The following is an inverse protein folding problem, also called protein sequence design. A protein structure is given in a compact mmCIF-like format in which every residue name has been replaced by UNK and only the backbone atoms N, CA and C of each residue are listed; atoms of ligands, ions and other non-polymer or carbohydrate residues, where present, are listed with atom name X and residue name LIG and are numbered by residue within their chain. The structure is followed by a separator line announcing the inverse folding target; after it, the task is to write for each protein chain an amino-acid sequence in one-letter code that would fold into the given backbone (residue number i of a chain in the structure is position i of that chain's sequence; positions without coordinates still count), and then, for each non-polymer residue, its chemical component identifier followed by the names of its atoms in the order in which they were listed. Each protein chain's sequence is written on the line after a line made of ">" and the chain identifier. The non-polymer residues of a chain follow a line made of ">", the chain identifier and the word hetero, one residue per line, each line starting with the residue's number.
data_IF_013656808487
#
_entry.id   IF_013656808487
#
_cell.length_a   1.000
_cell.length_b   1.000
_cell.length_c   1.000
_cell.angle_alpha   90.00
_cell.angle_beta   90.00
_cell.angle_gamma   90.00
#
_symmetry.space_group_name_H-M   'P 1'
#
loop_
_entity.id
_entity.type
_entity.pdbx_description
1 polymer ?
#
# COMPACT_ATOMS: atom_id res chain seq x y z
N UNK A 1 10.17 0.94 5.68
CA UNK A 1 9.95 1.86 4.41
C UNK A 1 9.91 1.27 3.44
N UNK A 2 8.61 1.46 2.49
CA UNK A 2 8.58 1.19 1.20
C UNK A 2 9.06 1.96 -0.07
N UNK A 3 10.64 2.02 -1.03
CA UNK A 3 10.81 1.93 -1.78
C UNK A 3 10.09 2.64 -2.94
N UNK A 4 9.69 3.55 -3.24
CA UNK A 4 8.66 3.64 -4.45
C UNK A 4 9.64 4.39 -5.94
N UNK A 5 9.29 3.45 -6.65
CA UNK A 5 9.94 2.97 -7.84
C UNK A 5 9.46 3.57 -9.19
N UNK A 6 8.31 3.63 -8.70
CA UNK A 6 7.30 4.37 -10.20
C UNK A 6 7.94 4.92 -11.18
N UNK A 7 9.24 6.28 -11.21
CA UNK A 7 9.56 6.58 -11.76
C UNK A 7 11.13 6.83 -12.29
N UNK A 8 11.70 5.51 -11.66
CA UNK A 8 13.29 5.18 -12.00
C UNK A 8 12.96 3.51 -12.67
N UNK A 9 14.26 3.43 -13.45
CA UNK A 9 14.79 2.52 -14.19
C UNK A 9 14.86 0.88 -13.34
N UNK A 10 14.79 -0.09 -14.01
CA UNK A 10 15.25 -1.28 -13.15
C UNK A 10 16.58 -1.60 -12.71
N UNK A 11 17.79 -0.56 -13.07
CA UNK A 11 18.96 -0.76 -12.88
C UNK A 11 19.28 -0.20 -11.02
N UNK A 12 18.21 0.83 -11.02
CA UNK A 12 18.51 1.47 -9.79
C UNK A 12 17.21 0.52 -8.85
N UNK A 13 16.17 -0.28 -9.17
CA UNK A 13 15.82 -1.18 -8.59
C UNK A 13 16.80 -2.36 -8.12
N UNK A 14 17.79 -2.88 -8.71
CA UNK A 14 18.44 -3.91 -8.77
C UNK A 14 19.49 -3.41 -7.57
N UNK A 15 20.11 -1.87 -7.56
CA UNK A 15 20.98 -1.46 -6.66
C UNK A 15 19.94 -1.41 -5.20
N UNK A 16 19.15 -0.78 -4.76
CA UNK A 16 18.47 -1.08 -3.93
C UNK A 16 18.22 -2.36 -3.07
N UNK A 17 18.01 -3.29 -4.06
CA UNK A 17 17.75 -4.50 -3.77
C UNK A 17 19.23 -5.12 -3.17
N UNK A 18 20.26 -4.90 -3.96
CA UNK A 18 21.40 -5.19 -3.39
C UNK A 18 21.81 -4.43 -2.45
N UNK A 19 21.43 -3.44 -1.78
CA UNK A 19 21.47 -2.40 -0.95
C UNK A 19 20.90 -2.99 0.71
N UNK A 20 20.13 -4.02 -0.01
CA UNK A 20 19.13 -4.80 1.09
C UNK A 20 17.63 -4.71 1.39
N UNK A 21 16.85 -3.25 0.42
CA UNK A 21 15.45 -3.20 0.83
C UNK A 21 15.18 -4.09 0.00
N UNK A 22 13.54 -4.46 0.85
CA UNK A 22 13.09 -5.54 0.30
C UNK A 22 11.49 -5.31 0.06
N UNK A 23 11.05 -4.10 0.02
CA UNK A 23 9.72 -3.54 0.24
C UNK A 23 9.72 -2.56 -0.77
N UNK A 24 9.29 -2.85 -2.09
CA UNK A 24 9.04 -2.56 -3.31
C UNK A 24 7.47 -1.79 -3.76
N UNK A 25 7.70 -0.17 -3.96
CA UNK A 25 6.43 0.13 -4.62
C UNK A 25 5.89 0.65 -5.48
N UNK A 26 4.95 0.42 -6.50
CA UNK A 26 4.60 0.25 -7.92
C UNK A 26 3.24 1.14 -7.28
N UNK A 27 2.80 2.39 -8.18
CA UNK A 27 1.45 3.00 -8.71
C UNK A 27 0.99 2.20 -9.87
N UNK A 28 1.59 1.45 -10.86
CA UNK A 28 0.99 1.15 -12.10
C UNK A 28 0.70 -0.40 -11.47
N UNK A 29 -0.03 -0.80 -12.45
CA UNK A 29 -0.02 -2.60 -12.36
C UNK A 29 0.46 -3.43 -13.75
N UNK A 30 0.57 -2.61 -15.01
CA UNK A 30 1.81 -2.80 -15.65
C UNK A 30 3.00 -2.52 -15.71
N UNK A 31 3.60 -1.92 -14.49
CA UNK A 31 4.91 -1.66 -14.35
C UNK A 31 5.03 -2.45 -13.62
N UNK A 32 4.24 -2.55 -12.26
CA UNK A 32 4.49 -3.62 -11.50
C UNK A 32 4.83 -5.13 -11.51
N UNK A 33 4.31 -5.67 -13.04
CA UNK A 33 4.44 -7.15 -13.02
C UNK A 33 5.50 -7.03 -14.02
N UNK A 34 5.82 -6.04 -15.17
CA UNK A 34 7.23 -6.12 -15.41
C UNK A 34 8.38 -5.85 -14.66
N UNK A 35 8.50 -5.20 -13.68
CA UNK A 35 9.79 -5.08 -13.07
C UNK A 35 9.61 -5.70 -12.37
N UNK A 36 8.69 -6.14 -11.28
CA UNK A 36 8.88 -7.77 -10.58
C UNK A 36 9.60 -9.02 -11.86
N UNK A 37 9.04 -8.81 -13.00
CA UNK A 37 9.47 -10.02 -13.80
C UNK A 37 11.11 -10.07 -14.13
N UNK A 38 11.45 -8.93 -14.34
CA UNK A 38 12.93 -8.18 -14.32
C UNK A 38 13.64 -8.58 -13.73
N UNK A 39 13.34 -7.90 -12.20
CA UNK A 39 13.93 -8.36 -11.26
C UNK A 39 14.11 -9.77 -10.57
N UNK A 40 13.45 -10.80 -11.16
CA UNK A 40 12.76 -11.94 -10.50
C UNK A 40 13.71 -12.48 -11.63
N UNK A 41 14.13 -12.17 -12.90
CA UNK A 41 15.13 -12.93 -13.78
C UNK A 41 16.35 -12.63 -13.44
N UNK A 42 16.49 -11.34 -12.81
CA UNK A 42 17.77 -10.77 -12.92
C UNK A 42 18.53 -11.52 -11.30
N UNK A 43 17.77 -11.95 -10.78
CA UNK A 43 18.19 -12.43 -9.54
C UNK A 43 18.50 -14.06 -9.74
N UNK A 44 17.98 -14.79 -11.03
CA UNK A 44 18.01 -15.78 -11.30
C UNK A 44 17.30 -17.00 -10.65
N UNK A 45 16.12 -16.92 -10.83
CA UNK A 45 15.04 -17.49 -9.70
C UNK A 45 15.43 -18.22 -8.29
N UNK A 46 16.19 -17.76 -8.01
CA UNK A 46 16.18 -18.26 -6.51
C UNK A 46 15.17 -17.31 -5.94
N UNK A 47 14.40 -17.69 -5.71
CA UNK A 47 12.65 -16.56 -4.95
C UNK A 47 13.04 -16.37 -3.57
N UNK A 48 14.31 -17.10 -2.69
CA UNK A 48 14.55 -17.70 -1.62
C UNK A 48 15.78 -16.28 -1.14
N UNK A 49 16.44 -15.70 -1.48
CA UNK A 49 17.66 -14.91 -0.92
C UNK A 49 17.24 -13.81 -0.66
N UNK A 50 16.13 -12.59 -1.03
CA UNK A 50 16.15 -11.42 -0.62
C UNK A 50 14.77 -11.21 -0.05
N UNK A 51 13.80 -11.92 -0.18
CA UNK A 51 12.29 -12.00 0.61
C UNK A 51 11.41 -11.00 0.31
N UNK A 52 11.65 -10.22 -1.06
CA UNK A 52 11.34 -8.92 -1.77
C UNK A 52 9.56 -9.58 -1.39
N UNK A 53 8.97 -7.76 -0.77
CA UNK A 53 7.73 -7.56 -1.09
C UNK A 53 7.50 -6.32 -2.23
N UNK A 54 6.46 -6.86 -2.94
CA UNK A 54 5.96 -5.93 -3.77
C UNK A 54 4.32 -5.23 -3.25
N UNK A 55 4.57 -4.03 -3.68
CA UNK A 55 3.55 -3.08 -2.59
C UNK A 55 2.71 -2.70 -4.25
N UNK A 56 1.56 -3.00 -4.02
CA UNK A 56 0.82 -1.76 -5.26
C UNK A 56 0.39 -0.42 -4.70
N UNK A 57 0.56 0.55 -4.57
CA UNK A 57 0.01 1.74 -3.60
C UNK A 57 -0.69 2.57 -4.58
N UNK A 58 -0.60 2.36 -5.57
CA UNK A 58 -1.23 3.34 -6.40
C UNK A 58 -2.76 2.84 -6.81
N UNK A 59 -3.92 3.81 -7.41
CA UNK A 59 -5.35 3.31 -7.55
C UNK A 59 -5.59 1.72 -8.46
N UNK A 60 -6.43 0.57 -7.72
CA UNK A 60 -6.65 -0.54 -8.54
C UNK A 60 -8.20 -0.47 -9.10
N UNK A 61 -8.12 -0.24 -10.52
CA UNK A 61 -9.30 -0.63 -11.44
C UNK A 61 -9.54 -2.42 -11.28
N UNK A 62 -10.88 -2.52 -10.87
CA UNK A 62 -11.43 -3.99 -10.80
C UNK A 62 -10.83 -5.02 -12.05
N UNK A 63 -10.86 -4.44 -13.45
CA UNK A 63 -10.77 -5.03 -14.57
C UNK A 63 -8.81 -4.79 -14.38
N UNK A 64 -8.04 -4.71 -14.05
CA UNK A 64 -6.33 -4.57 -13.62
C UNK A 64 -6.58 -5.49 -12.24
N UNK A 65 -7.62 -6.46 -11.39
CA UNK A 65 -6.88 -7.08 -10.18
C UNK A 65 -6.50 -8.46 -10.47
N UNK A 66 -7.18 -9.00 -11.48
CA UNK A 66 -6.54 -10.49 -12.33
C UNK A 66 -4.79 -10.39 -12.49
N UNK A 67 -4.52 -9.15 -13.25
CA UNK A 67 -2.97 -8.73 -13.59
C UNK A 67 -2.49 -8.49 -11.99
N UNK A 68 -2.54 -7.37 -11.46
CA UNK A 68 -2.27 -7.11 -10.30
C UNK A 68 -1.30 -8.52 -9.33
N UNK A 69 -2.62 -9.00 -9.18
CA UNK A 69 -2.46 -10.35 -8.30
C UNK A 69 -0.87 -11.71 -8.92
N UNK A 70 -0.65 -11.13 -9.83
CA UNK A 70 0.26 -12.06 -10.95
C UNK A 70 1.42 -11.81 -10.04
N UNK A 71 1.35 -10.14 -9.27
CA UNK A 71 2.69 -9.69 -9.26
C UNK A 71 2.31 -8.95 -7.87
N UNK A 72 1.68 -8.55 -7.63
CA UNK A 72 1.24 -7.95 -5.77
C UNK A 72 1.32 -8.90 -4.61
N UNK A 73 2.36 -8.11 -3.62
CA UNK A 73 1.87 -9.31 -2.06
C UNK A 73 1.19 -8.32 -0.88
N UNK A 74 0.77 -7.57 -1.85
CA UNK A 74 0.43 -6.08 -0.71
C UNK A 74 0.11 -4.89 -1.24
N UNK A 75 -1.63 -4.75 -1.45
CA UNK A 75 -2.60 -3.83 -1.96
C UNK A 75 -2.92 -2.64 -1.41
N UNK A 76 -2.74 -1.75 -1.30
CA UNK A 76 -2.89 -0.61 -0.22
C UNK A 76 -4.32 -0.04 -0.71
N UNK A 77 -4.56 0.06 -1.76
CA UNK A 77 -5.00 0.78 -2.40
C UNK A 77 -7.27 0.56 -2.62
N UNK A 78 -7.57 -0.34 -1.52
CA UNK A 78 -8.56 -0.73 -1.05
C UNK A 78 -9.76 0.38 -0.92
N UNK A 79 -10.49 0.50 -1.69
CA UNK A 79 -11.32 1.72 -1.46
C UNK A 79 -12.54 1.61 -1.42
N UNK A 80 -13.06 0.25 -1.71
CA UNK A 80 -14.87 0.23 -1.99
C UNK A 80 -14.71 -1.36 -1.93
N UNK A 81 -16.07 -1.59 -1.24
CA UNK A 81 -16.50 -3.01 -1.42
C UNK A 81 -16.34 -3.66 -2.52
N UNK A 82 -16.95 -3.07 -3.66
CA UNK A 82 -16.72 -3.84 -4.98
C UNK A 82 -15.42 -4.02 -5.36
N UNK A 83 -13.96 -3.65 -5.39
CA UNK A 83 -12.75 -3.63 -5.28
C UNK A 83 -12.54 -4.70 -4.19
N UNK A 84 -12.42 -4.78 -3.33
CA UNK A 84 -12.25 -5.94 -2.22
C UNK A 84 -13.23 -7.32 -2.64
N UNK A 85 -14.29 -7.41 -2.85
CA UNK A 85 -15.10 -8.27 -3.63
C UNK A 85 -14.51 -8.96 -5.24
N UNK A 86 -14.11 -8.39 -5.89
CA UNK A 86 -12.92 -8.62 -7.04
C UNK A 86 -11.63 -9.27 -6.74
N UNK A 87 -10.92 -8.65 -5.66
CA UNK A 87 -10.07 -9.28 -5.31
C UNK A 87 -10.10 -10.64 -4.23
N UNK A 88 -10.90 -10.55 -3.56
CA UNK A 88 -11.65 -11.85 -3.11
C UNK A 88 -11.56 -12.90 -4.17
N UNK A 89 -12.92 -12.93 -5.25
CA UNK A 89 -13.07 -13.78 -5.88
C UNK A 89 -11.52 -14.20 -6.71
N UNK A 90 -11.12 -13.14 -7.25
CA UNK A 90 -9.66 -13.67 -7.98
C UNK A 90 -8.58 -14.61 -7.43
N UNK A 91 -8.26 -13.70 -6.05
CA UNK A 91 -7.46 -14.79 -5.07
C UNK A 91 -8.23 -16.11 -4.60
N UNK A 92 -9.39 -16.16 -3.97
CA UNK A 92 -9.98 -17.67 -4.26
C UNK A 92 -10.00 -18.53 -5.24
N UNK A 93 -10.49 -18.11 -6.54
CA UNK A 93 -9.78 -19.05 -8.20
C UNK A 93 -8.65 -19.62 -7.99
N UNK A 94 -7.95 -18.28 -7.80
CA UNK A 94 -6.20 -18.59 -7.64
C UNK A 94 -5.39 -19.80 -6.18
N UNK A 95 -6.67 -19.86 -5.55
CA UNK A 95 -6.32 -20.79 -4.08
C UNK A 95 -5.43 -20.13 -2.87
N UNK A 96 -5.10 -18.53 -3.34
CA UNK A 96 -4.20 -17.85 -2.28
C UNK A 96 -4.90 -16.53 -1.75
N UNK A 97 -3.84 -16.51 -0.70
CA UNK A 97 -4.45 -15.04 -0.02
C UNK A 97 -3.54 -13.35 -0.68
N UNK A 98 -3.91 -12.17 0.07
CA UNK A 98 -3.20 -11.35 -0.10
C UNK A 98 -3.75 -10.56 0.75
N UNK A 99 -2.39 -10.14 1.04
CA UNK A 99 -2.16 -8.88 1.85
C UNK A 99 -2.85 -7.42 1.68
N UNK A 100 -4.08 -7.05 2.52
CA UNK A 100 -4.70 -5.50 2.05
C UNK A 100 -4.63 -4.55 2.93
N UNK A 101 -4.49 -3.02 2.25
CA UNK A 101 -4.97 -2.29 3.39
C UNK A 101 -6.24 -1.30 2.92
N UNK A 102 -6.64 -0.40 3.75
CA UNK A 102 -8.11 0.16 3.08
C UNK A 102 -7.66 1.42 2.99
N UNK A 103 -7.48 2.08 1.91
CA UNK A 103 -7.12 3.47 1.57
C UNK A 103 -8.38 4.31 2.10
N UNK A 104 -8.38 5.87 2.81
CA UNK A 104 -9.10 5.90 3.65
C UNK A 104 -8.72 7.54 3.60
N UNK A 105 -10.09 8.68 3.11
CA UNK A 105 -9.74 9.83 2.57
C UNK A 105 -9.91 10.31 3.34
N UNK A 106 -8.52 10.45 4.25
CA UNK A 106 -8.63 11.78 5.59
C UNK A 106 -8.38 12.85 5.25
N UNK A 107 -7.98 13.71 3.81
CA UNK A 107 -7.84 15.03 3.35
C UNK A 107 -9.04 15.47 3.02
N UNK A 108 -10.42 15.01 2.81
CA UNK A 108 -11.29 15.77 2.92
C UNK A 108 -11.20 16.33 1.12
N UNK A 109 -10.68 15.57 0.44
CA UNK A 109 -10.51 16.15 -1.05
C UNK A 109 -11.08 15.44 -1.97
N UNK A 110 -12.43 15.68 -2.12
CA UNK A 110 -13.44 14.46 -2.84
C UNK A 110 -13.09 14.32 -4.23
N UNK A 111 -11.76 14.84 -4.88
CA UNK A 111 -11.26 14.25 -6.09
C UNK A 111 -10.25 13.18 -5.57
N UNK A 112 -9.76 13.06 -4.34
CA UNK A 112 -9.15 11.63 -3.84
C UNK A 112 -9.75 10.75 -3.90
N UNK A 113 -9.17 9.59 -4.70
CA UNK A 113 -9.63 8.11 -3.79
C UNK A 113 -9.43 7.58 -2.39
N UNK A 114 -10.71 6.92 -2.23
CA UNK A 114 -10.15 6.33 -0.67
C UNK A 114 -11.52 6.46 -0.30
N UNK A 115 -12.18 5.50 0.95
CA UNK A 115 -13.53 5.67 1.43
C UNK A 115 -13.31 6.59 2.45
N UNK A 116 -14.73 6.91 2.35
CA UNK A 116 -15.03 8.48 3.07
C UNK A 116 -14.60 7.43 4.89
N UNK A 117 -14.52 8.75 5.51
CA UNK A 117 -14.19 8.40 6.99
C UNK A 117 -15.10 7.93 7.79
N UNK A 118 -16.22 8.13 7.56
CA UNK A 118 -17.47 7.66 8.20
C UNK A 118 -18.35 6.89 7.66
N UNK A 119 -17.63 5.93 6.71
CA UNK A 119 -17.96 4.93 6.43
C UNK A 119 -16.71 3.85 5.84
N UNK A 120 -15.47 3.83 6.89
CA UNK A 120 -14.12 3.12 7.19
C UNK A 120 -14.35 1.74 7.88
N UNK A 121 -15.23 2.59 9.05
CA UNK A 121 -15.47 0.96 9.72
C UNK A 121 -15.91 -0.05 9.26
N UNK A 122 -17.66 0.76 8.72
CA UNK A 122 -18.41 -0.30 8.39
C UNK A 122 -17.26 -1.39 7.22
N UNK A 123 -16.92 -0.43 6.10
CA UNK A 123 -16.41 -1.56 4.97
C UNK A 123 -15.22 -2.39 5.54
N UNK A 124 -14.21 -2.01 6.35
CA UNK A 124 -13.52 -2.85 7.21
C UNK A 124 -13.96 -4.18 7.54
N UNK A 125 -14.99 -3.98 8.20
CA UNK A 125 -15.69 -5.45 8.90
C UNK A 125 -15.85 -6.32 7.75
N UNK A 126 -17.15 -5.47 6.43
CA UNK A 126 -17.00 -6.21 5.52
C UNK A 126 -16.07 -7.07 4.79
N UNK A 127 -14.86 -6.60 4.84
CA UNK A 127 -13.46 -6.68 4.05
C UNK A 127 -12.98 -7.93 4.83
N UNK A 128 -13.21 -7.91 6.40
CA UNK A 128 -13.05 -8.58 7.16
C UNK A 128 -13.38 -10.06 7.41
N UNK A 129 -14.68 -10.05 6.66
CA UNK A 129 -15.30 -11.58 6.51
C UNK A 129 -14.58 -12.18 4.93
N UNK A 130 -13.45 -11.58 4.20
CA UNK A 130 -12.87 -12.37 3.04
C UNK A 130 -12.05 -12.91 3.59
N UNK A 131 -12.11 -14.30 2.93
CA UNK A 131 -11.29 -15.55 3.26
C UNK A 131 -10.14 -15.36 2.58
N UNK A 132 -10.18 -14.73 1.34
CA UNK A 132 -9.03 -14.45 0.76
C UNK A 132 -8.29 -13.12 0.58
N UNK A 133 -8.72 -12.56 1.70
CA UNK A 133 -8.08 -11.23 1.87
C UNK A 133 -7.57 -10.85 3.30
N UNK A 134 -6.17 -10.85 3.93
CA UNK A 134 -5.85 -10.28 5.20
C UNK A 134 -5.96 -8.92 5.26
N UNK A 135 -6.74 -7.97 6.14
CA UNK A 135 -6.59 -7.13 5.89
C UNK A 135 -5.56 -6.58 7.00
N UNK A 136 -4.88 -6.13 6.70
CA UNK A 136 -3.36 -5.88 7.78
C UNK A 136 -3.35 -4.67 8.01
N UNK A 137 -4.50 -3.20 7.31
CA UNK A 137 -4.09 -1.79 7.76
C UNK A 137 -4.49 -0.79 7.21
N UNK A 138 -4.34 0.36 7.43
CA UNK A 138 -5.19 1.59 6.67
C UNK A 138 -3.97 1.94 6.18
N UNK A 139 -4.35 3.17 4.44
CA UNK A 139 -3.51 3.77 4.12
C UNK A 139 -4.37 5.18 3.89
N UNK A 140 -3.88 6.29 3.86
CA UNK A 140 -3.95 7.39 3.30
C UNK A 140 -2.93 8.87 2.68
N UNK A 141 -3.32 9.24 1.49
CA UNK A 141 -2.85 10.37 0.96
C UNK A 141 -3.22 11.45 1.31
N UNK A 142 -2.21 12.11 2.23
CA UNK A 142 -2.61 13.28 2.79
C UNK A 142 -2.54 14.64 1.50
N UNK A 143 -2.96 16.03 1.70
CA UNK A 143 -2.96 16.79 1.14
C UNK A 143 -1.87 17.48 0.16
N UNK A 144 -1.70 17.76 -0.76
CA UNK A 144 -0.16 18.32 -1.19
C UNK A 144 -0.20 19.30 -0.33
N UNK A 145 0.79 19.44 0.75
CA UNK A 145 0.91 20.67 1.34
C UNK A 145 2.45 21.01 1.34
N UNK A 146 2.96 22.67 1.47
CA UNK A 146 4.14 23.65 1.66
C UNK A 146 4.72 22.93 2.75
N UNK A 147 4.17 23.10 3.47
CA UNK A 147 4.72 22.30 5.04
C UNK A 147 3.88 21.01 5.61
N UNK A 148 4.73 20.12 5.61
CA UNK A 148 4.70 18.58 6.40
C UNK A 148 3.24 18.91 7.41
N UNK A 149 3.61 19.70 8.57
CA UNK A 149 2.95 20.05 9.41
C UNK A 149 1.47 20.01 9.09
N UNK A 150 1.32 20.67 7.97
CA UNK A 150 -0.25 20.41 7.37
C UNK A 150 -0.70 19.09 6.62
N UNK A 151 -0.16 18.13 6.67
CA UNK A 151 -0.45 17.26 6.53
C UNK A 151 -0.66 15.72 7.61
N UNK A 152 -0.37 16.31 9.30
CA UNK A 152 -0.52 16.03 10.15
C UNK A 152 -1.84 16.11 10.70
N UNK A 153 -3.20 16.23 10.29
CA UNK A 153 -4.60 16.11 10.90
C UNK A 153 -4.78 15.39 9.74
N UNK A 154 -4.49 14.76 8.46
CA UNK A 154 -4.87 13.73 8.40
C UNK A 154 -4.36 12.25 8.70
N UNK A 155 -2.76 12.28 9.30
CA UNK A 155 -2.10 11.39 9.94
C UNK A 155 -2.78 10.90 11.41
N UNK A 156 -3.20 11.91 11.58
CA UNK A 156 -4.36 12.06 13.17
C UNK A 156 -5.07 11.47 13.06
N UNK A 157 -5.99 11.74 11.93
CA UNK A 157 -7.41 11.09 11.50
C UNK A 157 -7.34 9.55 11.31
N UNK A 158 -6.42 9.27 10.53
CA UNK A 158 -6.14 8.05 9.91
C UNK A 158 -5.88 6.92 11.07
N UNK A 159 -4.95 7.80 12.46
CA UNK A 159 -4.68 6.35 13.58
C UNK A 159 -5.99 6.87 14.13
N UNK A 160 -6.78 7.85 14.77
CA UNK A 160 -8.12 7.62 15.24
C UNK A 160 -8.78 6.34 14.52
N UNK A 161 -8.93 6.32 14.08
CA UNK A 161 -9.71 4.68 12.92
C UNK A 161 -9.08 3.68 12.87
N UNK A 162 -8.06 3.59 12.61
CA UNK A 162 -6.89 2.10 13.22
C UNK A 162 -7.27 2.25 14.54
N UNK A 163 -7.26 3.21 15.84
CA UNK A 163 -7.22 3.07 16.84
C UNK A 163 -8.36 1.80 17.54
N UNK A 164 -9.70 2.71 16.88
CA UNK A 164 -11.04 2.43 16.85
C UNK A 164 -11.43 1.16 16.08
N UNK A 165 -11.09 0.93 14.84
CA UNK A 165 -10.91 -0.80 14.05
C UNK A 165 -10.31 -1.44 15.44
N UNK A 166 -9.03 -1.21 15.91
CA UNK A 166 -8.37 -2.30 16.79
C UNK A 166 -8.96 -2.60 18.06
N UNK A 167 -9.58 -1.26 18.83
CA UNK A 167 -10.57 -1.69 19.68
C UNK A 167 -11.97 -2.62 19.71
N UNK A 168 -12.53 -2.56 18.47
CA UNK A 168 -13.38 -3.24 17.78
C UNK A 168 -13.04 -4.57 17.57
N UNK A 169 -11.89 -5.05 17.82
CA UNK A 169 -11.28 -6.55 16.95
C UNK A 169 -11.17 -6.32 15.74
N UNK A 170 -11.80 -5.27 14.83
CA UNK A 170 -11.99 -5.88 13.21
C UNK A 170 -10.45 -6.98 12.96
N UNK A 171 -10.70 -7.28 11.74
CA UNK A 171 -9.60 -8.00 11.32
C UNK A 171 -8.86 -8.77 12.25
N UNK A 172 -9.73 -9.33 13.40
CA UNK A 172 -9.15 -10.67 14.40
C UNK A 172 -8.05 -10.44 14.99
N UNK A 173 -7.72 -9.16 15.22
CA UNK A 173 -6.27 -8.54 15.94
C UNK A 173 -5.13 -8.83 14.62
N UNK A 174 -5.38 -8.65 13.22
CA UNK A 174 -4.46 -8.37 12.25
C UNK A 174 -3.74 -6.82 11.73
N UNK A 175 -4.88 -6.03 11.89
CA UNK A 175 -4.53 -4.48 11.81
C UNK A 175 -3.01 -4.25 12.55
N UNK A 176 -2.04 -3.96 11.76
CA UNK A 176 -0.89 -4.05 12.36
C UNK A 176 0.14 -2.61 11.43
N UNK A 177 -1.27 -2.25 10.86
CA UNK A 177 -0.14 -1.32 9.64
C UNK A 177 -1.13 0.21 9.52
N UNK A 178 0.05 1.24 9.51
CA UNK A 178 -0.54 2.28 9.32
C UNK A 178 0.81 2.75 7.74
N UNK A 179 0.08 2.66 6.62
CA UNK A 179 0.37 3.02 5.64
C UNK A 179 0.35 4.66 5.05
N UNK A 180 0.97 5.55 5.79
CA UNK A 180 0.94 6.99 5.71
C UNK A 180 2.44 7.69 5.37
N UNK A 181 2.40 8.91 4.87
CA UNK A 181 3.39 9.52 4.69
C UNK A 181 4.33 9.19 3.14
N UNK A 182 4.72 9.88 2.68
CA UNK A 182 5.91 10.20 1.37
C UNK A 182 7.25 11.33 1.50
N UNK A 183 8.32 11.51 0.69
CA UNK A 183 8.93 12.19 0.84
C UNK A 183 8.77 13.52 1.72
N UNK A 184 8.28 14.30 1.25
CA UNK A 184 7.93 15.87 1.95
C UNK A 184 7.38 15.58 3.50
N UNK A 185 6.89 14.66 3.73
CA UNK A 185 5.88 14.80 5.12
C UNK A 185 6.11 12.93 5.60
N UNK A 186 7.08 12.30 5.30
CA UNK A 186 7.09 11.08 6.82
C UNK A 186 8.04 11.48 7.91
N UNK A 187 8.48 12.73 8.11
CA UNK A 187 8.89 12.69 9.40
C UNK A 187 7.51 13.05 10.44
N UNK A 188 6.98 13.72 9.93
CA UNK A 188 5.62 14.12 10.43
C UNK A 188 4.96 13.12 10.89
N UNK A 189 4.63 12.14 9.55
CA UNK A 189 3.90 10.37 9.69
C UNK A 189 4.68 9.71 10.57
N UNK A 190 5.76 9.71 10.28
CA UNK A 190 6.11 8.63 11.84
C UNK A 190 6.26 9.30 13.12
N UNK A 191 5.79 10.74 13.54
CA UNK A 191 5.62 11.00 14.80
C UNK A 191 4.42 10.06 15.07
N UNK A 192 3.35 10.53 14.32
CA UNK A 192 1.35 10.05 14.14
C UNK A 192 1.49 8.42 14.48
N UNK A 193 2.55 7.18 14.04
CA UNK A 193 2.55 6.28 14.42
C UNK A 193 2.19 5.71 12.82
N UNK A 194 3.11 6.47 11.69
CA UNK A 194 3.12 6.05 10.95
C UNK A 194 3.88 4.30 10.44
N UNK A 195 3.92 3.42 10.53
CA UNK A 195 4.54 1.75 10.23
C UNK A 195 4.99 1.46 8.30
N UNK A 196 4.59 1.88 7.90
CA UNK A 196 4.74 1.80 6.73
C UNK A 196 4.71 3.68 5.56
N UNK A 197 6.04 4.35 5.40
CA UNK A 197 6.61 5.37 4.88
C UNK A 197 6.75 5.11 3.70
N UNK A 198 6.18 5.49 2.74
CA UNK A 198 6.15 5.68 0.99
C UNK A 198 7.36 6.49 0.35
N UNK A 199 8.87 6.05 0.25
CA UNK A 199 9.76 7.43 0.20
C UNK A 199 10.00 7.13 -1.42
N UNK A 200 9.74 7.82 -2.28
CA UNK A 200 10.15 8.44 -3.96
C UNK A 200 11.43 9.04 -3.91
N UNK A 201 11.12 10.13 -4.32
CA UNK A 201 12.09 11.65 -4.40
C UNK A 201 13.04 11.34 -3.76
N UNK A 202 12.99 11.65 -2.34
CA UNK A 202 14.17 11.33 -1.30
C UNK A 202 15.22 10.20 -1.62
N UNK A 203 14.78 9.38 -2.32
CA UNK A 203 15.51 7.97 -2.58
C UNK A 203 16.75 8.17 -3.95
N UNK A 204 15.77 9.42 -4.80
CA UNK A 204 16.81 9.22 -6.07
C UNK A 204 16.81 10.54 -6.25
N UNK A 205 16.60 11.67 -5.37
CA UNK A 205 17.65 12.72 -5.82
C UNK A 205 18.64 13.31 -6.41
N UNK A 206 19.54 11.98 -6.39
CA UNK A 206 20.88 12.69 -7.07
C UNK A 206 20.97 11.27 -8.51
N UNK A 207 19.75 10.17 -8.48
CA UNK A 207 19.87 9.39 -9.69
C UNK A 207 19.15 10.24 -10.80
N UNK A 208 19.09 11.71 -11.09
CA UNK A 208 18.85 12.69 -12.42
C UNK A 208 19.76 13.71 -12.23
#
# INVERSE_FOLDING_TARGET
>A
VIAVTKSVDVDAIKLLVDMGVTDIGESRVPQLVERRRQIEQWLGGEKSRVGLRWHLIGHLQRNKVKLALEAADVIHSIDSLRLAEEINQCCGKAGRTVDVLMQVNCSNEPQKFGVAVGAAVHLAELVSTFAALRLVGLMTMAPLVKDAQDARPSFVRLKELFDEMRSEKISAGRLAHLSMGMSGDYTVAVEEGATMVRIGSSLFEEAV
#
